data_IF_526700152498
#
_entry.id   IF_526700152498
#
_cell.length_a   1.000
_cell.length_b   1.000
_cell.length_c   1.000
_cell.angle_alpha   90.00
_cell.angle_beta   90.00
_cell.angle_gamma   90.00
#
_symmetry.space_group_name_H-M   'P 1'
#
loop_
_entity.id
_entity.type
_entity.pdbx_description
1 polymer ?
#
# COMPACT_ATOMS: atom_id res chain seq x y z
N UNK A 1 30.11 -11.13 -23.21
CA UNK A 1 30.60 -10.47 -22.87
C UNK A 1 31.73 -10.29 -22.28
N UNK A 2 33.21 -9.63 -22.26
CA UNK A 2 34.11 -9.75 -22.16
C UNK A 2 34.58 -9.16 -20.72
N UNK A 3 35.59 -10.09 -19.99
CA UNK A 3 34.98 -9.33 -18.56
C UNK A 3 37.17 -9.98 -17.88
N UNK A 4 37.72 -8.83 -17.72
CA UNK A 4 38.91 -8.88 -17.49
C UNK A 4 39.83 -9.55 -18.66
N UNK A 5 39.78 -8.90 -19.76
CA UNK A 5 40.20 -9.39 -21.03
C UNK A 5 39.78 -10.94 -21.86
N UNK A 6 39.04 -12.13 -20.66
CA UNK A 6 38.22 -13.21 -20.92
C UNK A 6 36.85 -12.66 -21.76
N UNK A 7 36.47 -13.91 -22.81
CA UNK A 7 35.28 -13.95 -23.08
C UNK A 7 34.46 -14.72 -22.56
N UNK A 8 33.20 -14.17 -22.03
CA UNK A 8 32.30 -15.49 -21.30
C UNK A 8 30.74 -15.28 -22.19
N UNK A 9 30.26 -16.41 -21.90
CA UNK A 9 29.42 -16.78 -22.37
C UNK A 9 28.23 -16.71 -21.43
N UNK A 10 27.13 -16.03 -21.31
CA UNK A 10 25.95 -15.84 -20.64
C UNK A 10 24.54 -16.01 -21.52
N UNK A 11 23.59 -17.07 -20.70
CA UNK A 11 22.24 -16.89 -21.02
C UNK A 11 21.50 -16.17 -20.34
N UNK A 12 20.50 -15.05 -20.95
CA UNK A 12 19.58 -14.32 -20.15
C UNK A 12 18.16 -14.92 -20.63
N UNK A 13 17.17 -15.42 -19.36
CA UNK A 13 15.99 -15.86 -19.58
C UNK A 13 15.23 -14.34 -19.48
N UNK A 14 14.81 -13.81 -20.65
CA UNK A 14 14.05 -12.97 -20.74
C UNK A 14 12.47 -13.29 -20.61
N UNK A 15 11.99 -13.73 -20.13
CA UNK A 15 10.53 -14.58 -19.61
C UNK A 15 9.68 -12.93 -19.10
N UNK A 16 10.21 -12.65 -17.86
CA UNK A 16 9.81 -11.57 -17.69
C UNK A 16 9.70 -10.09 -18.13
N UNK A 17 8.54 -9.45 -18.23
CA UNK A 17 8.94 -7.98 -18.56
C UNK A 17 9.62 -7.33 -17.25
N UNK A 18 10.04 -6.10 -17.46
CA UNK A 18 11.20 -5.27 -16.59
C UNK A 18 10.19 -4.65 -15.68
N UNK A 19 8.58 -4.09 -15.87
CA UNK A 19 7.26 -4.11 -15.06
C UNK A 19 6.95 -5.00 -14.19
N UNK A 20 7.91 -6.37 -14.14
CA UNK A 20 7.49 -6.92 -12.95
C UNK A 20 8.42 -7.13 -11.84
N UNK A 21 9.61 -6.36 -11.80
CA UNK A 21 10.43 -6.01 -10.98
C UNK A 21 10.68 -4.53 -10.62
N UNK A 22 9.45 -3.67 -10.54
CA UNK A 22 8.60 -2.64 -10.52
C UNK A 22 8.12 -2.50 -9.25
N UNK A 23 8.44 -1.95 -8.11
CA UNK A 23 7.35 -2.02 -7.06
C UNK A 23 6.10 -0.85 -6.70
N UNK A 24 5.74 -0.19 -8.00
CA UNK A 24 4.72 0.30 -8.30
C UNK A 24 4.15 -0.59 -9.69
N UNK A 25 3.45 -1.05 -9.23
CA UNK A 25 3.34 -2.57 -10.42
C UNK A 25 1.98 -1.95 -11.69
N UNK A 26 2.18 -1.87 -12.93
CA UNK A 26 2.13 -1.28 -14.39
C UNK A 26 -0.21 -1.49 -13.93
N UNK A 27 -0.11 -0.94 -14.90
CA UNK A 27 -2.12 -0.90 -15.23
C UNK A 27 -2.76 -2.02 -14.94
N UNK A 28 -3.58 -2.45 -13.45
CA UNK A 28 -4.02 -3.48 -14.19
C UNK A 28 -5.76 -3.46 -14.59
N UNK A 29 -6.18 -3.82 -15.51
CA UNK A 29 -7.84 -3.84 -16.14
C UNK A 29 -8.60 -5.14 -15.77
N UNK A 30 -8.21 -6.23 -15.40
CA UNK A 30 -8.60 -7.21 -15.05
C UNK A 30 -8.62 -8.32 -14.01
N UNK A 31 -8.38 -7.50 -12.81
CA UNK A 31 -8.50 -7.34 -11.53
C UNK A 31 -9.16 -6.36 -10.52
N UNK A 32 -9.96 -7.24 -9.88
CA UNK A 32 -10.56 -6.21 -9.16
C UNK A 32 -9.76 -5.50 -7.70
N UNK A 33 -10.03 -4.39 -7.59
CA UNK A 33 -9.39 -3.41 -6.86
C UNK A 33 -8.80 -3.68 -5.26
N UNK A 34 -8.19 -4.03 -4.78
CA UNK A 34 -7.44 -4.55 -3.59
C UNK A 34 -7.71 -3.38 -2.99
N UNK A 35 -8.50 -3.31 -1.53
CA UNK A 35 -8.43 -2.04 -0.49
C UNK A 35 -8.67 -2.94 0.30
N UNK A 36 -8.40 -2.46 1.56
CA UNK A 36 -8.38 -2.54 3.21
C UNK A 36 -9.11 -1.43 3.85
N UNK A 37 -10.16 -1.18 4.72
CA UNK A 37 -10.56 -0.27 5.67
C UNK A 37 -10.37 -0.34 7.22
N UNK A 38 -9.29 0.52 7.57
CA UNK A 38 -8.96 -0.04 8.93
C UNK A 38 -9.00 1.28 10.38
N UNK A 39 -9.84 1.78 10.99
CA UNK A 39 -10.08 2.62 11.61
C UNK A 39 -10.27 4.14 10.86
N UNK A 40 -11.37 3.85 10.00
CA UNK A 40 -11.82 4.62 9.12
C UNK A 40 -10.63 5.17 8.02
N UNK A 41 -9.40 4.34 8.06
CA UNK A 41 -8.58 4.48 6.79
C UNK A 41 -8.88 4.19 5.29
N UNK A 42 -8.72 4.26 4.27
CA UNK A 42 -8.91 3.86 3.66
C UNK A 42 -7.27 3.22 2.55
N UNK A 43 -6.99 1.98 2.51
CA UNK A 43 -5.30 1.91 2.38
C UNK A 43 -5.96 0.82 1.16
N UNK A 44 -5.19 1.13 0.08
CA UNK A 44 -4.74 0.44 -0.87
C UNK A 44 -3.30 -0.10 -1.55
N UNK A 45 -2.93 -1.20 -2.24
CA UNK A 45 -2.02 -0.85 -3.10
C UNK A 45 -1.55 -0.33 -3.92
N UNK A 46 -0.47 0.60 -4.04
CA UNK A 46 0.42 1.47 -4.92
C UNK A 46 0.43 0.80 -6.68
N UNK A 47 -0.45 1.19 -7.01
CA UNK A 47 -0.38 0.57 -8.70
C UNK A 47 -0.45 1.67 -9.50
N UNK A 48 -0.42 1.76 -10.81
CA UNK A 48 -0.10 2.75 -11.72
C UNK A 48 -1.57 3.27 -12.45
N UNK A 49 -2.59 2.43 -12.20
CA UNK A 49 -4.40 2.78 -12.07
C UNK A 49 -4.62 3.91 -10.63
N UNK A 50 -3.95 3.72 -9.75
CA UNK A 50 -3.80 4.56 -8.77
C UNK A 50 -3.11 6.34 -9.41
N UNK A 51 -2.24 5.92 -9.38
CA UNK A 51 -0.97 7.22 -10.02
C UNK A 51 -2.00 7.93 -11.27
N UNK A 52 -2.40 7.42 -12.01
CA UNK A 52 -2.89 7.68 -13.45
C UNK A 52 -4.53 8.29 -13.22
N UNK A 53 -5.19 8.46 -11.69
CA UNK A 53 -6.39 8.78 -11.19
C UNK A 53 -5.87 10.56 -11.24
N UNK A 54 -4.93 11.06 -11.01
CA UNK A 54 -5.04 12.47 -11.47
C UNK A 54 -4.64 13.14 -12.98
N UNK A 55 -4.95 12.47 -13.73
CA UNK A 55 -5.97 12.51 -15.01
C UNK A 55 -4.74 12.87 -16.12
N UNK A 56 -4.87 13.48 -17.32
CA UNK A 56 -4.02 12.71 -18.49
C UNK A 56 -2.26 13.49 -18.06
N UNK A 57 -2.30 14.41 -16.53
CA UNK A 57 -0.96 15.42 -16.62
C UNK A 57 -0.62 14.84 -14.84
N UNK A 58 -1.30 13.52 -15.10
CA UNK A 58 -0.49 12.90 -13.63
C UNK A 58 1.11 12.62 -13.13
N UNK A 59 2.09 12.78 -14.38
CA UNK A 59 3.37 12.99 -14.12
C UNK A 59 3.77 13.74 -13.50
N UNK A 60 3.08 15.07 -13.13
CA UNK A 60 2.96 16.45 -12.86
C UNK A 60 1.83 16.83 -11.43
N UNK A 61 0.91 15.84 -11.48
CA UNK A 61 -0.30 16.69 -10.53
C UNK A 61 -0.28 15.64 -9.53
N UNK A 62 0.23 14.54 -9.71
CA UNK A 62 0.43 13.28 -8.50
C UNK A 62 1.41 13.31 -7.69
N UNK A 63 0.92 12.85 -5.93
CA UNK A 63 1.85 13.61 -5.00
C UNK A 63 3.28 13.00 -5.53
N UNK A 64 4.35 13.90 -4.85
CA UNK A 64 5.62 13.62 -5.27
C UNK A 64 6.29 12.68 -4.44
N UNK A 65 5.66 11.73 -3.41
CA UNK A 65 5.72 10.62 -3.04
C UNK A 65 5.38 9.66 -3.31
N UNK A 66 4.73 9.42 -4.49
CA UNK A 66 4.45 8.48 -5.11
C UNK A 66 5.13 8.37 -6.29
N UNK A 67 5.22 9.68 -6.84
CA UNK A 67 6.05 9.95 -8.33
C UNK A 67 7.54 8.86 -7.95
N UNK A 68 7.98 9.16 -6.91
CA UNK A 68 9.38 8.78 -6.89
C UNK A 68 9.29 7.15 -6.59
N UNK A 69 8.25 7.15 -5.77
CA UNK A 69 7.91 5.15 -5.77
C UNK A 69 8.14 4.40 -6.65
N UNK A 70 7.08 5.21 -8.03
CA UNK A 70 7.66 4.47 -9.00
C UNK A 70 8.83 4.17 -9.88
N UNK A 71 9.95 4.70 -9.01
CA UNK A 71 11.58 4.36 -9.54
C UNK A 71 12.46 3.47 -8.92
N UNK A 72 11.47 2.74 -7.54
CA UNK A 72 11.74 2.08 -6.87
C UNK A 72 11.95 0.50 -6.88
N UNK A 73 12.51 -0.25 -7.03
CA UNK A 73 12.44 -1.96 -7.56
C UNK A 73 11.71 -2.95 -6.80
N UNK A 74 11.25 -3.84 -6.86
CA UNK A 74 11.14 -4.83 -5.94
C UNK A 74 11.86 -5.31 -5.57
N UNK A 75 12.10 -6.05 -4.18
CA UNK A 75 12.86 -7.27 -3.78
C UNK A 75 12.14 -8.02 -2.86
N UNK A 76 12.19 -9.41 -2.46
CA UNK A 76 12.03 -10.67 -1.73
C UNK A 76 10.92 -9.43 -0.61
N UNK A 77 11.62 -8.42 -0.11
CA UNK A 77 11.47 -7.86 1.24
C UNK A 77 10.35 -6.77 1.28
N UNK A 78 9.98 -6.21 -0.40
CA UNK A 78 9.24 -5.35 -0.47
C UNK A 78 8.79 -5.58 -2.21
N UNK A 79 7.53 -6.23 -1.59
CA UNK A 79 6.98 -6.41 -3.14
C UNK A 79 5.76 -4.80 -3.82
N UNK A 80 5.52 -5.10 -2.67
CA UNK A 80 3.87 -3.75 -2.97
C UNK A 80 4.34 -2.60 -1.62
N UNK A 81 4.08 -1.30 -2.52
CA UNK A 81 3.90 -0.46 -1.35
C UNK A 81 2.32 -0.21 -0.80
N UNK A 82 1.96 0.22 -0.18
CA UNK A 82 0.90 0.32 0.75
C UNK A 82 0.73 1.83 0.96
N UNK A 83 -0.52 2.29 0.56
CA UNK A 83 -0.85 3.94 0.71
C UNK A 83 -2.43 3.70 1.16
N UNK A 84 -2.21 4.49 2.11
CA UNK A 84 -2.99 5.35 3.06
C UNK A 84 -3.91 6.46 2.47
N UNK A 85 -5.09 6.00 1.37
CA UNK A 85 -5.41 6.82 0.78
C UNK A 85 -5.85 7.75 0.54
N UNK A 86 -7.22 7.58 2.07
CA UNK A 86 -7.70 8.79 2.30
C UNK A 86 -8.51 8.15 3.96
N UNK A 87 -8.84 9.16 4.49
CA UNK A 87 -9.58 8.96 6.02
C UNK A 87 -11.04 9.54 6.13
N UNK A 88 -11.83 8.58 6.57
CA UNK A 88 -12.83 8.72 6.65
C UNK A 88 -13.00 9.53 8.54
N UNK A 89 -13.97 10.65 8.41
CA UNK A 89 -13.48 10.59 9.81
C UNK A 89 -14.21 10.26 10.75
N UNK A 90 -14.01 10.16 11.79
CA UNK A 90 -14.64 9.23 12.83
C UNK A 90 -13.29 9.39 14.09
N UNK A 91 -14.20 8.92 15.50
CA UNK A 91 -13.41 10.31 16.84
C UNK A 91 -12.24 8.75 16.70
N UNK A 92 -12.59 7.39 15.99
CA UNK A 92 -11.03 6.92 16.61
C UNK A 92 -9.90 7.12 15.62
N UNK A 93 -9.73 8.30 14.47
CA UNK A 93 -8.83 8.33 13.80
C UNK A 93 -8.78 10.29 14.20
N UNK A 94 -9.24 10.53 15.32
CA UNK A 94 -8.97 11.96 15.02
C UNK A 94 -7.83 12.35 15.33
N UNK A 95 -7.76 13.71 14.61
CA UNK A 95 -6.23 13.99 14.27
C UNK A 95 -5.77 13.75 13.02
N UNK A 96 -6.31 12.74 12.69
CA UNK A 96 -5.68 12.04 10.79
C UNK A 96 -6.75 12.77 9.53
N UNK A 97 -7.92 13.51 9.77
CA UNK A 97 -8.71 13.80 8.59
C UNK A 97 -8.31 14.33 7.70
N UNK A 98 -7.16 15.03 7.88
CA UNK A 98 -6.84 15.36 6.44
C UNK A 98 -5.43 14.69 6.09
N UNK A 99 -4.92 13.75 6.35
CA UNK A 99 -4.14 12.51 6.13
C UNK A 99 -4.76 11.56 4.77
N UNK A 100 -4.00 11.89 3.82
CA UNK A 100 -3.81 11.03 2.45
C UNK A 100 -2.72 11.13 1.50
N UNK A 101 -3.03 10.15 0.80
CA UNK A 101 -1.77 9.44 -0.05
C UNK A 101 -0.51 9.34 0.94
N UNK A 102 -0.78 8.73 1.63
CA UNK A 102 0.32 8.80 2.90
C UNK A 102 0.75 6.89 2.32
N UNK A 103 2.24 6.81 2.55
CA UNK A 103 2.74 5.25 1.98
C UNK A 103 3.26 4.94 3.65
N UNK A 104 2.39 3.74 4.05
CA UNK A 104 2.54 2.86 5.09
C UNK A 104 4.11 1.95 4.70
N UNK A 105 5.08 2.32 5.46
CA UNK A 105 6.83 1.81 5.46
C UNK A 105 6.44 0.80 6.87
N UNK A 106 6.27 0.86 7.58
CA UNK A 106 6.28 -0.51 8.64
C UNK A 106 4.72 -0.15 9.35
N UNK A 107 4.39 -1.56 10.27
CA UNK A 107 3.38 -1.44 11.16
C UNK A 107 3.88 -2.37 12.13
N UNK A 108 3.76 -1.73 13.62
CA UNK A 108 4.10 -1.97 14.92
C UNK A 108 5.96 -2.17 14.25
N UNK A 109 6.33 -1.57 13.81
CA UNK A 109 8.21 -1.76 13.49
C UNK A 109 8.16 -2.47 12.57
N UNK A 110 7.70 -3.70 12.12
CA UNK A 110 7.57 -4.44 11.32
C UNK A 110 7.42 -3.96 9.62
N UNK A 111 8.79 -4.11 8.90
CA UNK A 111 8.43 -3.43 7.56
C UNK A 111 7.64 -4.40 7.06
N UNK A 112 6.58 -3.50 5.89
CA UNK A 112 5.53 -4.26 5.11
C UNK A 112 6.36 -4.37 3.86
N UNK A 113 6.24 -5.85 3.72
CA UNK A 113 6.23 -6.61 1.92
C UNK A 113 5.72 -6.09 0.96
N UNK A 114 4.39 -6.38 1.35
CA UNK A 114 3.57 -6.49 0.66
C UNK A 114 1.78 -5.67 0.86
N UNK A 115 0.52 -6.19 0.18
CA UNK A 115 -0.70 -5.50 0.55
C UNK A 115 -1.41 -6.66 1.78
N UNK A 116 -0.93 -7.95 1.07
CA UNK A 116 -1.84 -9.07 2.35
C UNK A 116 -0.95 -8.77 3.56
N UNK A 117 0.89 -8.85 3.73
CA UNK A 117 1.39 -8.81 5.11
C UNK A 117 0.71 -7.61 5.57
N UNK A 118 0.53 -6.54 5.08
CA UNK A 118 -0.04 -5.25 5.66
C UNK A 118 -1.04 -5.86 6.54
N UNK A 119 -1.81 -6.26 5.50
CA UNK A 119 -3.44 -7.23 6.25
C UNK A 119 -3.26 -7.65 7.52
N UNK A 120 -2.36 -8.84 7.27
CA UNK A 120 -2.25 -9.44 8.22
C UNK A 120 -1.68 -9.12 9.20
N UNK A 121 -0.41 -8.23 9.43
CA UNK A 121 0.00 -7.10 10.61
C UNK A 121 -1.26 -6.64 11.44
N UNK A 122 -1.50 -5.89 10.70
CA UNK A 122 -3.33 -5.55 11.23
C UNK A 122 -3.71 -6.28 12.44
N UNK A 123 -4.54 -7.44 11.67
CA UNK A 123 -5.64 -8.30 12.24
C UNK A 123 -4.85 -9.14 13.09
N UNK A 124 -3.68 -9.36 13.35
CA UNK A 124 -2.88 -10.45 13.79
C UNK A 124 -1.84 -9.65 15.01
N UNK A 125 -2.96 -7.83 15.29
CA UNK A 125 -2.03 -7.49 15.99
C UNK A 125 -2.52 -7.28 17.69
N UNK A 126 -1.62 -7.99 18.66
CA UNK A 126 -1.78 -8.55 19.76
C UNK A 126 -1.72 -6.99 20.80
N UNK A 127 -0.93 -6.21 20.26
CA UNK A 127 -0.83 -4.63 21.36
C UNK A 127 -2.11 -3.82 21.13
N UNK A 128 -2.13 -2.90 22.08
CA UNK A 128 -3.37 -1.94 22.22
C UNK A 128 -3.68 -0.97 21.01
N UNK A 129 -2.38 -0.67 20.73
CA UNK A 129 -2.64 0.21 19.50
C UNK A 129 -1.70 -0.20 18.15
N UNK A 130 -2.16 0.10 17.08
CA UNK A 130 -1.49 -0.30 15.54
C UNK A 130 -0.93 1.08 15.56
N UNK A 131 0.22 1.24 15.33
CA UNK A 131 1.55 2.59 15.00
C UNK A 131 1.74 1.84 12.89
N UNK A 132 1.61 2.80 12.47
CA UNK A 132 1.54 2.82 10.90
C UNK A 132 2.77 4.13 10.78
N UNK A 133 4.04 3.56 10.14
CA UNK A 133 4.99 4.40 10.10
C UNK A 133 5.60 4.64 8.76
N UNK A 134 5.62 6.13 8.37
CA UNK A 134 6.26 6.20 6.68
C UNK A 134 8.11 5.83 6.93
N UNK A 135 8.28 6.27 5.87
CA UNK A 135 10.20 6.24 5.89
C UNK A 135 10.66 7.66 6.42
N UNK A 136 9.79 8.76 6.69
CA UNK A 136 10.17 9.89 7.19
C UNK A 136 9.92 9.99 9.06
N UNK A 137 9.55 8.38 9.25
CA UNK A 137 9.71 8.44 10.51
C UNK A 137 8.19 9.31 11.49
N UNK A 138 6.95 9.71 10.65
CA UNK A 138 5.78 9.97 10.81
C UNK A 138 5.09 8.68 11.05
N UNK A 139 4.67 8.79 12.32
CA UNK A 139 3.59 7.99 12.66
C UNK A 139 1.74 8.41 12.79
N UNK A 140 1.13 7.13 12.23
CA UNK A 140 -0.79 7.32 12.32
C UNK A 140 -0.37 6.16 13.35
N UNK A 141 -1.02 6.81 14.58
CA UNK A 141 -1.43 6.03 15.88
C UNK A 141 -3.28 5.44 16.10
N UNK A 142 -3.79 4.16 15.90
CA UNK A 142 -5.30 4.32 16.00
C UNK A 142 -4.79 2.97 16.97
N UNK A 143 -5.91 3.01 18.15
CA UNK A 143 -6.66 2.00 19.01
C UNK A 143 -7.04 1.11 18.18
N UNK A 144 -6.19 -0.24 18.67
CA UNK A 144 -6.97 -1.27 17.68
C UNK A 144 -8.82 -1.73 18.23
N UNK A 145 -8.64 -2.12 19.80
CA UNK A 145 -9.96 -2.06 20.09
C UNK A 145 -11.07 -0.81 19.63
N UNK A 146 -10.71 -0.32 19.37
CA UNK A 146 -12.04 1.28 19.15
C UNK A 146 -11.57 1.47 17.45
N UNK A 147 -11.18 0.73 16.99
CA UNK A 147 -10.95 0.34 15.22
C UNK A 147 -11.88 -0.39 14.86
N UNK A 148 -11.79 -1.59 15.68
CA UNK A 148 -12.59 -2.77 15.24
C UNK A 148 -14.16 -2.50 16.00
N UNK A 149 -14.47 -1.32 16.99
CA UNK A 149 -15.73 -1.40 17.32
C UNK A 149 -16.34 -0.38 16.36
N UNK A 150 -15.73 0.23 16.35
CA UNK A 150 -16.41 1.53 15.06
C UNK A 150 -16.58 1.21 13.75
N UNK A 151 -16.07 -0.17 13.81
CA UNK A 151 -15.88 -0.49 12.00
C UNK A 151 -17.53 -0.32 11.37
N UNK A 152 -18.48 -1.21 11.69
CA UNK A 152 -19.63 -1.24 11.37
C UNK A 152 -20.36 -0.18 11.11
N UNK A 153 -20.30 1.06 12.48
CA UNK A 153 -20.55 2.33 11.97
C UNK A 153 -20.07 3.35 10.82
N UNK A 154 -19.14 3.45 11.03
CA UNK A 154 -18.12 4.14 9.95
C UNK A 154 -18.58 3.24 8.42
N UNK A 155 -18.50 2.42 8.10
CA UNK A 155 -19.05 1.55 6.64
C UNK A 155 -20.75 2.00 6.83
N UNK A 156 -21.42 1.94 7.66
CA UNK A 156 -22.79 2.89 7.43
C UNK A 156 -22.87 3.99 7.29
N UNK A 157 -22.03 4.75 7.99
CA UNK A 157 -21.98 5.99 7.62
C UNK A 157 -22.20 6.55 6.05
N UNK A 158 -20.47 5.70 5.76
CA UNK A 158 -19.88 6.41 4.42
C UNK A 158 -20.87 5.27 3.47
N UNK A 159 -22.11 4.63 3.61
CA UNK A 159 -21.89 4.05 2.63
C UNK A 159 -21.66 2.95 2.11
N UNK A 160 -20.28 1.86 2.59
CA UNK A 160 -19.60 0.87 2.15
C UNK A 160 -19.84 -0.27 2.55
N UNK A 161 -19.97 -1.05 1.44
CA UNK A 161 -20.78 -2.49 1.58
C UNK A 161 -19.75 -3.60 2.60
N UNK A 162 -18.36 -3.38 2.47
CA UNK A 162 -17.88 -4.19 3.18
C UNK A 162 -16.22 -3.59 3.44
N UNK A 163 -15.74 -3.73 4.17
CA UNK A 163 -14.24 -3.01 4.96
C UNK A 163 -13.11 -3.30 4.08
N UNK A 164 -13.37 -4.74 3.34
CA UNK A 164 -12.37 -4.99 2.35
C UNK A 164 -12.58 -5.92 1.20
N UNK A 165 -11.52 -5.84 0.22
CA UNK A 165 -11.95 -6.24 -1.12
C UNK A 165 -11.91 -7.81 -0.76
N UNK A 166 -12.73 -8.38 -1.76
CA UNK A 166 -12.74 -10.27 -1.71
C UNK A 166 -11.68 -10.79 -2.16
N UNK A 167 -10.84 -10.35 -2.54
CA UNK A 167 -9.55 -10.82 -3.35
C UNK A 167 -8.53 -10.95 -1.89
N UNK A 168 -8.76 -10.24 -0.60
CA UNK A 168 -7.86 -9.73 -0.25
C UNK A 168 -7.09 -10.79 0.99
N UNK A 169 -7.86 -12.19 0.63
CA UNK A 169 -7.70 -13.10 1.47
C UNK A 169 -8.40 -14.78 0.60
N UNK A 170 -8.15 -13.89 -0.40
CA UNK A 170 -8.22 -15.65 -0.85
C UNK A 170 -6.99 -16.35 -1.05
N UNK A 171 -7.11 -17.49 -0.49
CA UNK A 171 -5.36 -18.39 -0.35
C UNK A 171 -5.92 -18.71 -1.59
#
# INVERSE_FOLDING_TARGET
YVRKGKVRKTSLDAREALDSYSLVTGEQFDKIPEYYIYGGILFVPLNMNLIKRWGNDWSRTAPVSLLQARNEWSSPNRRQLVVALQVMAADVNLGYHDWRNWIVEAVNGELVKDFAHFSDLIKNNENDDVVMENKNGYQLVINHQQAIESEADILARYQIPAGQSVNLFKD
#
